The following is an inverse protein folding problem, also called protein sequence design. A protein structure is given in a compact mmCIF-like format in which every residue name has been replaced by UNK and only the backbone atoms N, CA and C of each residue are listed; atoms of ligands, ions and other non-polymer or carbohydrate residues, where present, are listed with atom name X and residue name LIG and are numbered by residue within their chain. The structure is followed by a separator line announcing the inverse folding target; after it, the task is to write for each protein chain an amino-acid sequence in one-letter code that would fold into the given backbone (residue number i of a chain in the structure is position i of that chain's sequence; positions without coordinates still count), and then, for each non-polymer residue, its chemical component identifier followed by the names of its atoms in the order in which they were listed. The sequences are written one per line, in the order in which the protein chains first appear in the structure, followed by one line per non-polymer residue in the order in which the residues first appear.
data_IF_841472983508
#
_entry.id   IF_841472983508
#
_cell.length_a   1.000
_cell.length_b   1.000
_cell.length_c   1.000
_cell.angle_alpha   90.00
_cell.angle_beta   90.00
_cell.angle_gamma   90.00
#
_symmetry.space_group_name_H-M   'P 1'
#
loop_
_entity.id
_entity.type
_entity.pdbx_description
1 polymer ?
#
# COMPACT_ATOMS: atom_id res chain seq x y z
N UNK A 1 13.54 -20.91 2.30
CA UNK A 1 12.51 -20.20 0.73
C UNK A 1 12.31 -19.08 1.46
N UNK A 2 11.88 -17.67 0.46
CA UNK A 2 11.94 -16.32 1.16
C UNK A 2 10.31 -16.69 2.18
N UNK A 3 10.13 -16.02 3.18
CA UNK A 3 8.39 -15.95 3.64
C UNK A 3 8.12 -14.40 3.31
N UNK A 4 6.73 -14.06 3.04
CA UNK A 4 6.65 -11.87 3.03
C UNK A 4 5.03 -12.68 3.34
N UNK A 5 4.78 -11.89 3.76
CA UNK A 5 3.33 -10.77 4.90
C UNK A 5 2.80 -9.99 3.82
N UNK A 6 2.19 -9.77 3.08
CA UNK A 6 1.30 -8.39 2.51
C UNK A 6 0.35 -8.56 2.89
N UNK A 7 0.29 -6.93 3.32
CA UNK A 7 -1.16 -6.61 4.07
C UNK A 7 -1.67 -5.89 2.84
N UNK A 8 -2.75 -6.23 2.69
CA UNK A 8 -3.98 -5.79 1.33
C UNK A 8 -3.48 -6.71 0.10
N UNK A 9 -2.87 -7.49 0.31
CA UNK A 9 -2.77 -8.34 -1.03
C UNK A 9 -3.80 -8.88 -1.48
N UNK A 10 -5.53 -8.67 -1.55
CA UNK A 10 -6.24 -8.45 -2.89
C UNK A 10 -6.80 -7.17 -3.35
N UNK A 11 -6.17 -6.07 -2.87
CA UNK A 11 -5.79 -4.86 -3.75
C UNK A 11 -4.96 -4.91 -4.98
N UNK A 12 -5.05 -3.23 -5.53
CA UNK A 12 -4.59 -3.40 -7.06
C UNK A 12 -2.82 -3.81 -6.64
N UNK A 13 -2.18 -3.26 -5.82
CA UNK A 13 -0.93 -3.30 -5.93
C UNK A 13 -0.71 -4.71 -5.07
N UNK A 14 -1.38 -4.87 -4.54
CA UNK A 14 -0.92 -6.50 -3.41
C UNK A 14 -1.35 -7.62 -4.30
N UNK A 15 -2.33 -7.66 -5.10
CA UNK A 15 -2.42 -8.75 -6.04
C UNK A 15 -1.47 -8.76 -7.00
N UNK A 16 -0.90 -7.53 -7.78
CA UNK A 16 0.48 -7.58 -8.83
C UNK A 16 1.43 -8.38 -7.86
N UNK A 17 1.75 -7.97 -6.81
CA UNK A 17 3.01 -7.84 -5.78
C UNK A 17 2.43 -9.46 -5.09
N UNK A 18 1.45 -10.17 -5.33
CA UNK A 18 1.14 -11.64 -4.90
C UNK A 18 1.89 -12.52 -6.29
N UNK A 19 1.52 -12.14 -7.43
CA UNK A 19 1.97 -12.86 -8.55
C UNK A 19 3.04 -12.40 -8.71
N UNK A 20 3.55 -11.62 -9.02
CA UNK A 20 5.26 -11.61 -9.04
C UNK A 20 6.20 -12.55 -7.97
N UNK A 21 5.43 -12.82 -6.35
CA UNK A 21 6.17 -13.27 -5.42
C UNK A 21 5.83 -14.80 -5.86
N UNK A 22 4.52 -15.39 -6.06
CA UNK A 22 4.79 -16.80 -6.97
C UNK A 22 5.33 -17.08 -7.79
N UNK A 23 5.79 -16.16 -8.71
CA UNK A 23 6.71 -16.44 -10.26
C UNK A 23 8.11 -16.62 -9.33
N UNK A 24 8.26 -15.95 -8.07
CA UNK A 24 9.79 -16.21 -7.27
C UNK A 24 9.83 -17.06 -6.30
N UNK A 25 8.45 -18.29 -6.45
CA UNK A 25 8.59 -19.47 -5.88
C UNK A 25 8.69 -19.06 -4.17
N UNK A 26 8.11 -17.92 -4.07
CA UNK A 26 8.17 -17.26 -2.09
C UNK A 26 6.82 -17.71 -1.76
N UNK A 27 7.31 -18.05 -0.51
CA UNK A 27 6.06 -18.64 0.68
C UNK A 27 5.30 -17.25 1.09
N UNK A 28 4.11 -16.76 0.81
CA UNK A 28 3.30 -15.64 1.15
C UNK A 28 1.67 -16.03 1.95
N UNK A 29 1.99 -15.26 3.31
CA UNK A 29 0.59 -14.95 4.33
C UNK A 29 0.10 -13.67 3.25
N UNK A 30 -1.16 -13.84 3.37
CA UNK A 30 -1.81 -12.47 2.86
C UNK A 30 -2.93 -12.25 3.86
N UNK A 31 -3.02 -10.79 4.02
CA UNK A 31 -3.93 -10.50 4.63
C UNK A 31 -5.19 -9.45 4.28
N UNK A 32 -6.12 -9.54 3.89
CA UNK A 32 -6.98 -8.72 3.26
C UNK A 32 -8.17 -8.35 3.82
N UNK A 33 -9.31 -7.34 4.01
CA UNK A 33 -10.16 -6.99 4.85
C UNK A 33 -11.66 -7.17 3.53
N UNK A 34 -11.48 -6.88 2.82
CA UNK A 34 -13.12 -6.25 2.04
C UNK A 34 -13.09 -6.85 0.82
N UNK A 35 -11.97 -7.63 0.53
CA UNK A 35 -12.18 -8.27 -1.17
C UNK A 35 -11.68 -9.60 -0.62
N UNK A 36 -12.35 -10.69 -1.76
CA UNK A 36 -11.54 -11.86 -1.35
C UNK A 36 -10.55 -11.73 -2.44
N UNK A 37 -9.23 -12.37 -2.23
CA UNK A 37 -8.02 -12.73 -3.58
C UNK A 37 -8.65 -14.29 -3.82
N UNK A 38 -8.92 -13.95 -5.16
CA UNK A 38 -9.37 -15.42 -5.90
C UNK A 38 -7.94 -15.77 -6.77
N UNK A 39 -6.83 -15.67 -5.95
CA UNK A 39 -5.67 -16.57 -6.82
C UNK A 39 -5.31 -17.34 -5.77
N UNK A 40 -5.62 -18.96 -6.10
CA UNK A 40 -5.57 -20.06 -5.40
C UNK A 40 -3.84 -20.67 -5.60
N UNK A 41 -3.49 -20.95 -4.54
CA UNK A 41 -1.94 -21.58 -4.88
C UNK A 41 -1.06 -22.10 -4.01
N UNK A 42 -0.40 -23.31 -3.08
CA UNK A 42 -0.11 -24.10 -2.82
C UNK A 42 0.86 -23.28 -1.39
N UNK A 43 1.72 -21.95 -2.22
CA UNK A 43 2.58 -20.99 -1.55
C UNK A 43 1.83 -19.84 -1.10
N UNK A 44 0.80 -19.91 -1.14
CA UNK A 44 -0.51 -18.52 -0.58
C UNK A 44 -1.31 -18.88 0.46
N UNK A 45 -0.71 -18.88 1.80
CA UNK A 45 -1.72 -18.49 2.47
C UNK A 45 -2.57 -17.12 2.93
N UNK A 46 -3.96 -17.15 2.49
CA UNK A 46 -4.95 -16.10 2.80
C UNK A 46 -5.50 -15.79 3.76
N UNK A 47 -5.84 -14.49 4.34
CA UNK A 47 -6.56 -14.73 5.59
C UNK A 47 -7.47 -13.17 5.57
N UNK A 48 -8.73 -13.42 5.59
CA UNK A 48 -9.52 -11.91 4.97
C UNK A 48 -11.03 -11.84 6.57
N UNK A 49 -9.28 -10.88 6.84
CA UNK A 49 -9.50 -10.18 8.32
C UNK A 49 -9.25 -8.81 8.23
N UNK A 50 -9.94 -8.28 8.93
CA UNK A 50 -9.71 -6.40 9.73
C UNK A 50 -8.43 -6.32 10.12
N UNK A 51 -7.67 -5.72 10.04
CA UNK A 51 -6.48 -5.17 10.77
C UNK A 51 -6.80 -4.58 11.80
N UNK A 52 -8.26 -4.11 12.40
CA UNK A 52 -8.31 -3.55 13.54
C UNK A 52 -8.62 -4.80 14.84
N UNK A 53 -8.85 -6.10 13.92
CA UNK A 53 -8.95 -7.17 14.69
C UNK A 53 -7.86 -7.73 15.02
N UNK A 54 -7.25 -7.07 16.66
CA UNK A 54 -5.98 -7.67 16.96
C UNK A 54 -5.72 -8.89 17.50
N UNK A 55 -6.40 -9.67 18.33
CA UNK A 55 -6.81 -10.66 18.60
C UNK A 55 -6.18 -11.74 17.76
N UNK A 56 -6.54 -11.76 16.26
CA UNK A 56 -6.62 -12.52 15.14
C UNK A 56 -5.81 -11.91 14.62
N UNK A 57 -5.10 -10.68 14.42
CA UNK A 57 -3.68 -10.82 13.85
C UNK A 57 -2.90 -11.24 14.88
N UNK A 58 -2.56 -11.06 16.03
CA UNK A 58 -1.93 -11.57 17.03
C UNK A 58 -1.67 -12.84 16.72
N UNK A 59 -2.99 -13.73 16.65
CA UNK A 59 -2.88 -15.85 16.31
C UNK A 59 -2.37 -15.79 14.36
N UNK A 60 -2.27 -15.02 14.00
CA UNK A 60 -2.22 -15.26 12.94
C UNK A 60 -0.57 -14.70 12.56
N UNK A 61 0.26 -14.00 13.50
CA UNK A 61 1.70 -13.12 12.94
C UNK A 61 2.21 -14.09 14.48
N UNK A 62 2.20 -14.50 15.64
CA UNK A 62 2.30 -14.90 16.30
C UNK A 62 3.34 -16.11 16.32
N UNK A 63 4.82 -16.16 16.79
CA UNK A 63 5.66 -17.05 16.09
C UNK A 63 5.74 -17.39 15.04
N UNK A 64 5.46 -16.58 13.91
CA UNK A 64 5.98 -16.31 12.42
C UNK A 64 7.20 -15.66 12.05
N UNK A 65 7.71 -15.90 11.42
CA UNK A 65 9.09 -14.85 10.81
C UNK A 65 8.63 -14.93 9.39
N UNK A 66 9.22 -13.48 9.29
CA UNK A 66 8.73 -13.46 7.76
C UNK A 66 10.20 -12.49 7.37
N UNK A 67 10.75 -12.79 6.19
CA UNK A 67 11.88 -12.28 5.38
C UNK A 67 11.70 -10.80 5.10
N UNK A 68 10.72 -10.65 4.61
CA UNK A 68 10.00 -9.33 4.49
C UNK A 68 8.31 -9.09 4.54
N UNK A 69 7.93 -7.80 4.80
CA UNK A 69 6.59 -7.26 4.86
C UNK A 69 6.12 -6.67 4.05
N UNK A 70 5.32 -6.33 3.49
CA UNK A 70 5.25 -4.90 2.61
C UNK A 70 3.16 -4.76 2.80
N UNK A 71 3.68 -3.72 3.31
CA UNK A 71 1.98 -2.71 3.66
C UNK A 71 1.73 -2.17 2.27
N UNK A 72 0.71 -3.02 1.76
CA UNK A 72 -0.10 -2.26 0.77
C UNK A 72 -1.21 -1.60 0.76
N UNK A 73 -1.86 -2.07 2.38
CA UNK A 73 -3.29 -1.98 2.34
C UNK A 73 -3.51 -0.45 2.34
N UNK A 74 -5.08 -0.75 2.39
CA UNK A 74 -5.66 0.87 2.44
C UNK A 74 -6.30 1.53 1.28
N UNK A 75 -7.06 2.59 1.13
CA UNK A 75 -7.76 2.78 -0.12
C UNK A 75 -7.09 4.87 -0.12
N UNK A 76 -7.44 4.77 -1.15
CA UNK A 76 -7.31 6.22 -1.09
C UNK A 76 -8.84 7.24 -1.13
N UNK A 77 -8.84 8.17 -0.28
CA UNK A 77 -10.22 8.97 0.54
C UNK A 77 -9.60 10.34 0.32
N UNK A 78 -10.07 11.04 -0.33
CA UNK A 78 -9.70 12.16 0.39
C UNK A 78 -10.74 13.32 0.86
N UNK A 79 -11.88 12.93 1.28
CA UNK A 79 -12.60 13.21 2.14
C UNK A 79 -12.27 14.02 3.36
N UNK A 80 -11.81 15.16 3.64
CA UNK A 80 -11.57 16.06 4.50
C UNK A 80 -12.44 16.26 5.77
N UNK A 81 -14.01 15.54 5.28
CA UNK A 81 -14.63 15.48 7.01
C UNK A 81 -13.97 15.28 8.16
N UNK A 82 -14.40 15.60 9.36
CA UNK A 82 -14.20 15.70 10.71
C UNK A 82 -14.65 14.01 11.06
N UNK A 83 -15.87 14.30 10.41
CA UNK A 83 -16.78 12.36 10.98
C UNK A 83 -15.83 11.09 9.89
N UNK A 84 -15.31 11.59 9.21
CA UNK A 84 -14.24 10.05 7.93
C UNK A 84 -12.51 10.02 8.84
N UNK A 85 -12.70 11.47 9.40
CA UNK A 85 -10.93 11.31 10.16
C UNK A 85 -10.40 10.24 11.04
N UNK A 86 -11.16 9.90 12.02
CA UNK A 86 -11.19 8.73 12.98
C UNK A 86 -11.16 7.30 12.22
N UNK A 87 -11.97 7.06 11.33
CA UNK A 87 -12.03 6.13 10.64
C UNK A 87 -10.57 6.08 9.86
N UNK A 88 -10.08 7.08 9.14
CA UNK A 88 -9.13 7.03 8.20
C UNK A 88 -7.67 7.14 8.48
N UNK A 89 -7.54 7.40 9.89
CA UNK A 89 -6.51 7.85 10.52
C UNK A 89 -6.58 5.94 11.00
N UNK A 90 -7.46 5.50 11.69
CA UNK A 90 -7.10 4.22 12.01
C UNK A 90 -6.77 3.07 10.98
N UNK A 91 -7.22 2.80 10.42
CA UNK A 91 -7.09 1.84 9.15
C UNK A 91 -5.74 2.20 8.40
N UNK A 92 -5.17 3.50 8.37
CA UNK A 92 -3.90 3.97 7.56
C UNK A 92 -2.36 4.14 8.39
N UNK A 93 -3.27 4.46 9.54
CA UNK A 93 -2.08 4.12 10.26
C UNK A 93 -2.14 3.35 12.05
N UNK A 94 -3.09 3.40 12.68
CA UNK A 94 -2.94 3.12 14.06
C UNK A 94 -3.15 1.39 13.93
N UNK A 95 -4.27 0.91 12.99
CA UNK A 95 -3.96 -0.23 12.17
C UNK A 95 -2.94 -0.96 12.05
N UNK A 96 -1.53 -0.32 11.44
CA UNK A 96 -0.03 -0.47 10.80
C UNK A 96 0.67 -0.75 11.88
N UNK A 97 0.65 0.40 12.84
CA UNK A 97 1.06 0.23 14.20
C UNK A 97 1.21 -1.04 15.20
N UNK A 98 -0.15 -1.42 15.08
CA UNK A 98 -0.63 -3.08 15.84
C UNK A 98 -0.02 -3.78 15.18
N UNK A 99 -0.01 -3.96 13.94
CA UNK A 99 0.70 -4.90 12.56
C UNK A 99 1.98 -5.24 13.06
N UNK A 100 2.75 -3.62 13.66
CA UNK A 100 4.35 -4.00 13.33
C UNK A 100 4.61 -4.28 14.93
N UNK A 101 3.94 -4.27 15.90
CA UNK A 101 3.89 -4.80 17.48
C UNK A 101 3.67 -6.32 17.64
N UNK A 102 3.04 -7.14 16.53
CA UNK A 102 3.57 -8.42 15.88
C UNK A 102 4.41 -9.06 15.60
N UNK A 103 5.13 -8.21 14.44
CA UNK A 103 6.41 -8.59 13.37
C UNK A 103 7.96 -9.05 14.76
N UNK A 104 8.16 -10.65 14.28
CA UNK A 104 9.47 -10.44 15.14
C UNK A 104 10.92 -9.88 13.76
N UNK A 105 11.09 -8.54 14.50
CA UNK A 105 11.95 -7.66 13.88
C UNK A 105 13.47 -8.31 13.41
N UNK A 106 13.95 -9.21 14.24
CA UNK A 106 14.98 -10.03 14.71
C UNK A 106 15.19 -10.53 13.17
N UNK A 107 14.35 -11.41 12.83
CA UNK A 107 14.33 -12.24 11.37
C UNK A 107 13.78 -11.57 9.93
N UNK A 108 13.24 -9.87 10.26
CA UNK A 108 12.97 -8.99 9.02
C UNK A 108 14.01 -8.25 8.47
N UNK A 109 14.07 -8.78 7.25
CA UNK A 109 15.14 -7.92 6.49
C UNK A 109 14.36 -6.57 6.17
N UNK A 110 13.47 -6.30 5.73
CA UNK A 110 12.99 -5.26 5.27
C UNK A 110 10.91 -5.00 5.53
N UNK A 111 10.61 -4.28 6.24
CA UNK A 111 9.43 -3.49 6.09
C UNK A 111 9.41 -2.57 5.01
N UNK A 112 8.58 -2.74 4.09
CA UNK A 112 8.10 -1.93 2.59
C UNK A 112 6.46 -1.25 3.14
N UNK A 113 6.95 -0.02 3.38
CA UNK A 113 5.54 1.00 3.45
C UNK A 113 5.16 1.38 2.08
N UNK A 114 3.69 1.39 1.45
CA UNK A 114 3.70 2.49 0.50
C UNK A 114 3.04 3.22 1.08
N UNK A 115 3.79 4.62 0.84
CA UNK A 115 3.23 5.91 1.02
C UNK A 115 2.30 6.48 0.05
N UNK A 116 2.17 7.68 -0.04
CA UNK A 116 1.90 8.59 -1.26
C UNK A 116 2.64 10.00 -1.42
N UNK A 117 2.11 10.42 -2.73
CA UNK A 117 2.97 11.56 -3.58
C UNK A 117 1.61 12.87 -2.62
N UNK A 118 0.63 12.11 -1.95
CA UNK A 118 -0.27 13.10 -1.37
C UNK A 118 0.26 13.64 0.17
N UNK A 119 1.37 13.16 0.68
CA UNK A 119 2.42 13.55 2.43
C UNK A 119 3.16 14.71 1.72
N UNK A 120 3.32 14.92 0.32
CA UNK A 120 4.09 16.53 0.22
C UNK A 120 3.21 17.82 0.17
N UNK A 121 1.73 17.40 -0.46
CA UNK A 121 0.84 18.36 -0.10
C UNK A 121 1.18 18.75 -1.77
N UNK A 122 0.57 20.73 -1.47
CA UNK A 122 0.55 21.27 -2.87
C UNK A 122 2.09 22.32 -2.83
N UNK A 123 3.17 21.53 -3.05
CA UNK A 123 4.62 21.88 -3.85
C UNK A 123 4.33 22.10 -4.68
N UNK A 124 4.51 23.65 -5.28
CA UNK A 124 4.75 24.37 -7.23
C UNK A 124 5.97 23.83 -7.60
N UNK A 125 7.02 22.95 -7.05
CA UNK A 125 8.36 22.73 -6.93
C UNK A 125 8.79 21.57 -7.25
N UNK A 126 9.60 20.94 -7.94
CA UNK A 126 9.96 19.77 -8.15
C UNK A 126 9.83 18.80 -6.57
N UNK A 127 9.39 18.25 -6.80
CA UNK A 127 9.99 17.57 -5.08
C UNK A 127 10.70 16.36 -5.04
N UNK A 128 11.13 16.35 -3.63
CA UNK A 128 12.23 15.71 -3.36
C UNK A 128 12.21 14.95 -1.88
N UNK A 129 12.54 14.22 -0.87
CA UNK A 129 12.32 13.34 -0.29
C UNK A 129 12.67 14.65 1.27
N UNK A 130 13.71 15.35 1.21
CA UNK A 130 13.69 16.24 2.00
C UNK A 130 12.81 17.12 2.44
N UNK A 131 11.55 17.17 1.61
CA UNK A 131 11.06 18.02 1.82
C UNK A 131 10.14 18.03 3.11
N UNK A 132 9.56 18.92 3.78
CA UNK A 132 8.82 18.74 5.12
C UNK A 132 7.21 18.32 4.26
N UNK A 133 6.81 17.33 5.16
CA UNK A 133 5.50 16.91 4.23
C UNK A 133 4.34 18.29 4.89
N UNK A 134 3.41 18.39 3.58
CA UNK A 134 2.26 19.39 4.11
C UNK A 134 1.17 18.68 3.45
N UNK A 135 0.32 17.77 4.45
CA UNK A 135 -0.74 17.13 3.90
C UNK A 135 -1.59 17.47 4.05
N UNK A 136 -2.26 17.69 2.98
CA UNK A 136 -4.02 18.83 2.52
C UNK A 136 -5.06 18.16 2.90
N UNK A 137 -5.12 16.55 3.31
CA UNK A 137 -6.14 15.82 3.52
C UNK A 137 -5.68 14.75 4.99
N UNK A 138 -7.48 14.21 5.39
CA UNK A 138 -7.62 13.04 6.62
C UNK A 138 -6.46 12.02 5.60
N UNK A 139 -6.78 11.33 4.71
CA UNK A 139 -5.56 10.22 4.11
C UNK A 139 -4.28 10.66 3.89
N UNK A 140 -3.62 12.29 3.24
CA UNK A 140 -2.51 12.13 3.60
C UNK A 140 -1.65 12.56 4.72
N UNK A 141 -2.59 13.06 5.38
CA UNK A 141 -2.41 13.19 7.20
C UNK A 141 -1.90 11.80 7.78
N UNK A 142 -2.46 10.40 7.54
CA UNK A 142 -2.55 9.09 8.09
C UNK A 142 -1.25 8.58 7.60
N UNK A 143 -0.90 9.01 6.30
CA UNK A 143 0.23 8.46 5.56
C UNK A 143 1.28 9.14 6.33
N UNK A 144 1.39 10.49 6.10
CA UNK A 144 2.35 10.87 6.66
C UNK A 144 2.89 10.82 8.32
N UNK A 145 1.85 10.24 9.04
CA UNK A 145 1.87 9.72 10.20
C UNK A 145 2.85 8.47 10.35
N UNK A 146 2.35 7.59 9.42
CA UNK A 146 3.26 6.37 9.00
C UNK A 146 3.94 6.60 8.85
N UNK A 147 4.67 7.15 7.84
CA UNK A 147 5.72 7.87 7.64
C UNK A 147 6.76 8.20 8.41
N UNK A 148 6.54 9.00 9.34
CA UNK A 148 6.90 9.88 10.40
C UNK A 148 7.29 8.50 11.62
N UNK A 149 6.28 7.98 11.93
CA UNK A 149 6.42 6.67 12.94
C UNK A 149 7.79 5.90 12.40
N UNK A 150 7.47 5.54 11.29
CA UNK A 150 8.11 4.73 10.64
C UNK A 150 9.80 4.89 10.65
N UNK A 151 9.73 5.99 10.61
CA UNK A 151 11.30 6.93 10.40
C UNK A 151 12.13 6.93 11.92
N UNK A 152 11.23 7.29 13.17
CA UNK A 152 11.25 7.40 14.51
C UNK A 152 12.23 5.72 14.54
N UNK A 153 11.30 4.74 14.38
CA UNK A 153 11.85 3.18 14.42
C UNK A 153 12.43 2.88 14.19
N UNK A 154 13.04 3.51 12.62
CA UNK A 154 14.34 2.73 12.29
C UNK A 154 15.75 3.73 12.61
N UNK A 155 15.14 4.96 13.01
CA UNK A 155 16.61 5.32 13.85
C UNK A 155 16.48 5.27 15.43
N UNK A 156 15.76 5.11 15.81
CA UNK A 156 15.44 5.26 17.69
C UNK A 156 15.89 3.48 18.06
N UNK A 157 15.08 1.99 17.26
CA UNK A 157 14.72 0.84 17.00
C UNK A 157 15.88 -0.08 16.16
N UNK A 158 16.58 0.67 14.85
CA UNK A 158 17.16 0.32 13.75
C UNK A 158 15.93 -0.72 12.73
N UNK A 159 14.63 -0.43 13.08
CA UNK A 159 13.60 -1.04 12.44
C UNK A 159 13.82 -0.95 10.96
N UNK A 160 14.25 -2.24 10.02
CA UNK A 160 14.69 -2.09 8.68
C UNK A 160 13.57 -1.55 7.69
N UNK A 161 13.39 -0.40 7.74
CA UNK A 161 12.15 -0.06 6.64
C UNK A 161 12.52 1.02 5.91
N UNK A 162 11.87 0.96 4.89
CA UNK A 162 11.64 1.68 3.44
C UNK A 162 10.16 2.15 3.13
N UNK A 163 10.06 3.50 3.00
CA UNK A 163 8.89 4.28 2.26
C UNK A 163 8.99 4.12 0.75
N UNK A 164 7.94 3.77 0.17
CA UNK A 164 7.77 4.32 -1.06
C UNK A 164 6.48 5.15 -1.44
N UNK A 165 7.06 6.85 -1.71
CA UNK A 165 6.04 8.04 -1.36
C UNK A 165 5.28 7.45 -2.97
N UNK A 166 4.58 7.10 -3.75
CA UNK A 166 4.15 6.67 -4.94
C UNK A 166 2.96 7.38 -5.24
N UNK A 167 2.69 7.95 -6.83
CA UNK A 167 2.37 8.77 -7.26
C UNK A 167 1.12 7.77 -8.01
N UNK A 168 0.92 8.01 -9.41
CA UNK A 168 -0.34 7.80 -9.81
C UNK A 168 0.33 5.48 -10.58
N UNK A 169 -0.07 4.84 -9.70
CA UNK A 169 0.10 3.74 -10.39
C UNK A 169 -0.71 3.73 -11.40
N UNK A 170 -0.56 2.82 -12.69
CA UNK A 170 -1.44 2.35 -13.24
C UNK A 170 -1.07 0.79 -13.81
N UNK A 171 -2.23 0.17 -14.10
CA UNK A 171 -2.03 -1.01 -14.93
C UNK A 171 -3.12 -2.28 -14.71
N UNK A 172 -3.21 -3.67 -14.63
CA UNK A 172 -3.91 -4.59 -14.29
C UNK A 172 -4.60 -4.69 -12.98
N UNK A 173 -5.52 -4.98 -13.01
CA UNK A 173 -6.45 -5.36 -11.79
C UNK A 173 -6.97 -3.89 -10.96
N UNK A 174 -6.10 -2.51 -11.32
CA UNK A 174 -6.53 -1.44 -11.05
C UNK A 174 -8.31 -1.36 -11.19
N UNK A 175 -8.59 -0.53 -10.73
CA UNK A 175 -10.29 0.12 -10.47
C UNK A 175 -10.77 0.54 -11.71
N UNK A 176 -11.59 0.13 -12.22
CA UNK A 176 -11.87 0.59 -13.42
C UNK A 176 -12.45 2.21 -13.75
N UNK A 177 -12.42 2.82 -12.67
CA UNK A 177 -13.00 4.12 -12.76
C UNK A 177 -11.73 4.80 -12.11
N UNK A 178 -10.40 4.48 -12.00
CA UNK A 178 -9.81 5.18 -12.08
C UNK A 178 -9.13 5.99 -13.64
N UNK A 179 -8.63 6.95 -13.77
CA UNK A 179 -8.72 7.51 -14.92
C UNK A 179 -7.95 6.59 -16.52
N UNK A 180 -6.53 5.85 -15.98
CA UNK A 180 -6.70 5.47 -16.82
C UNK A 180 -7.11 4.09 -17.58
N UNK A 181 -7.61 3.17 -16.65
CA UNK A 181 -8.83 1.94 -16.93
C UNK A 181 -9.69 2.13 -17.50
N UNK A 182 -10.18 3.82 -17.22
CA UNK A 182 -11.54 4.05 -17.39
C UNK A 182 -11.69 4.73 -19.03
N UNK A 183 -10.58 5.53 -19.52
CA UNK A 183 -10.25 5.51 -20.55
C UNK A 183 -9.97 4.61 -21.62
N UNK A 184 -9.09 3.78 -20.89
CA UNK A 184 -8.96 2.34 -22.03
C UNK A 184 -10.07 1.97 -22.24
N UNK A 185 -10.97 1.46 -21.61
CA UNK A 185 -12.42 0.78 -21.29
C UNK A 185 -13.36 1.41 -21.95
N UNK A 186 -13.45 2.57 -22.28
CA UNK A 186 -14.26 3.39 -22.76
C UNK A 186 -13.96 3.50 -24.01
N UNK A 187 -13.00 3.96 -24.55
CA UNK A 187 -12.18 3.92 -25.77
C UNK A 187 -12.75 2.31 -26.87
N UNK A 188 -12.00 1.32 -26.04
CA UNK A 188 -12.41 0.02 -26.56
C UNK A 188 -13.66 -0.36 -26.91
N UNK A 189 -14.92 0.15 -26.08
CA UNK A 189 -16.00 0.22 -26.34
C UNK A 189 -17.17 1.51 -27.27
N UNK A 190 -16.04 1.87 -27.88
CA UNK A 190 -16.25 3.27 -28.62
C UNK A 190 -17.42 4.31 -28.05
N UNK A 191 -16.76 4.09 -26.75
CA UNK A 191 -17.79 4.85 -25.74
C UNK A 191 -17.70 6.31 -26.23
N UNK A 192 -18.61 7.89 -26.19
CA UNK A 192 -18.27 8.90 -25.62
C UNK A 192 -18.21 8.60 -24.43
N UNK A 193 -17.04 9.88 -24.01
CA UNK A 193 -17.03 10.10 -22.05
C UNK A 193 -16.54 11.69 -22.17
N UNK A 194 -16.63 11.73 -20.81
CA UNK A 194 -15.67 13.36 -20.67
C UNK A 194 -14.85 13.24 -20.09
N UNK A 195 -13.86 14.44 -20.77
CA UNK A 195 -12.60 14.54 -20.99
C UNK A 195 -11.93 16.20 -19.89
N UNK A 196 -11.63 16.28 -19.33
CA UNK A 196 -10.58 17.78 -18.92
C UNK A 196 -10.21 18.26 -20.32
N UNK A 197 -9.38 19.15 -20.09
CA UNK A 197 -8.79 19.91 -20.94
C UNK A 197 -7.54 19.49 -21.14
N UNK A 198 -6.84 18.17 -20.27
CA UNK A 198 -6.16 17.95 -20.24
C UNK A 198 -4.82 18.27 -19.51
N UNK A 199 -4.61 19.86 -19.16
CA UNK A 199 -3.71 20.87 -18.80
C UNK A 199 -2.68 19.98 -17.30
N UNK A 200 -3.32 19.31 -16.93
CA UNK A 200 -2.96 18.89 -15.30
C UNK A 200 -1.58 18.06 -15.71
N UNK A 201 -0.40 18.73 -15.14
CA UNK A 201 1.03 17.72 -15.15
C UNK A 201 0.37 16.65 -13.90
N UNK A 202 1.05 15.16 -14.59
CA UNK A 202 0.56 13.94 -13.68
C UNK A 202 1.99 13.15 -13.70
N UNK A 203 2.39 12.51 -12.81
CA UNK A 203 3.47 11.21 -12.58
C UNK A 203 2.30 10.22 -12.74
N UNK A 204 3.22 9.32 -13.82
CA UNK A 204 2.38 8.04 -14.35
C UNK A 204 3.49 6.89 -13.83
N UNK A 205 3.06 5.93 -13.18
CA UNK A 205 4.17 4.65 -13.04
C UNK A 205 3.29 3.29 -13.78
N UNK A 206 3.94 2.50 -14.53
CA UNK A 206 2.97 1.82 -14.36
C UNK A 206 3.60 0.67 -13.61
N UNK A 207 2.68 -0.54 -13.43
CA UNK A 207 2.51 -1.50 -11.98
C UNK A 207 3.80 -2.25 -12.23
N UNK A 208 3.97 -3.09 -13.05
CA UNK A 208 5.33 -4.07 -13.34
C UNK A 208 6.52 -3.44 -13.10
N UNK A 209 6.71 -1.87 -13.11
CA UNK A 209 7.67 -1.19 -13.21
C UNK A 209 8.29 -0.85 -11.52
N UNK A 210 6.67 -0.50 -10.87
CA UNK A 210 6.96 -0.46 -9.90
C UNK A 210 7.18 -1.51 -8.83
N UNK A 211 6.49 -2.97 -9.30
CA UNK A 211 6.65 -3.86 -8.44
C UNK A 211 8.05 -4.56 -8.48
N UNK A 212 9.09 -4.36 -9.83
CA UNK A 212 10.20 -4.48 -10.08
C UNK A 212 11.14 -3.39 -9.13
N UNK A 213 10.65 -2.27 -8.88
CA UNK A 213 11.10 -1.45 -7.61
C UNK A 213 11.51 -1.81 -6.49
N UNK A 214 9.97 -2.76 -5.59
CA UNK A 214 9.88 -3.27 -4.64
C UNK A 214 10.82 -4.35 -4.32
N UNK A 215 11.75 -5.02 -5.60
CA UNK A 215 12.33 -6.44 -5.68
C UNK A 215 13.67 -6.08 -5.63
N UNK A 216 14.33 -4.46 -5.75
CA UNK A 216 15.72 -4.15 -6.10
C UNK A 216 16.19 -3.88 -4.42
#
# INVERSE_FOLDING_TARGET
MTEILILGGSGFIGKNLIIKCLEKKWKITSISNKRKLDINHKLLKKHNIDLSNYKNIEKILKNKNFDYVINASGYVNHDNKISSSKKIINEHFINIVNVINFINKEKLKKFVQIGSGDEYGNYKKKLSENLREQPISNYALAKTAITKYLEFLNRDNNFPCIILRVFLLYGPYQNKNRLIPFVINNSLNAKTFPVSKGKQLRDFCYIDDFIELIFK
#
